data_IF_188200448659
#
_entry.id   IF_188200448659
#
_cell.length_a   1.000
_cell.length_b   1.000
_cell.length_c   1.000
_cell.angle_alpha   90.00
_cell.angle_beta   90.00
_cell.angle_gamma   90.00
#
_symmetry.space_group_name_H-M   'P 1'
#
loop_
_entity.id
_entity.type
_entity.pdbx_description
1 polymer ?
#
# COMPACT_ATOMS: atom_id res chain seq x y z
N UNK A 1 5.24 11.71 19.25
CA UNK A 1 4.85 11.77 18.08
C UNK A 1 5.10 11.04 16.92
N UNK A 2 4.25 10.08 16.26
CA UNK A 2 4.69 9.55 15.48
C UNK A 2 5.47 9.63 14.09
N UNK A 3 6.56 10.29 14.40
CA UNK A 3 6.99 11.33 12.93
C UNK A 3 7.84 10.39 11.72
N UNK A 4 7.81 9.14 12.31
CA UNK A 4 8.59 8.05 11.32
C UNK A 4 7.85 7.20 10.69
N UNK A 5 6.50 7.73 10.89
CA UNK A 5 5.04 6.76 10.40
C UNK A 5 4.42 7.71 9.38
N UNK A 6 5.29 8.87 8.97
CA UNK A 6 4.72 10.34 7.95
C UNK A 6 4.80 9.12 6.46
N UNK A 7 4.14 8.70 5.67
CA UNK A 7 4.44 8.78 4.50
C UNK A 7 4.13 10.22 3.90
N UNK A 8 5.47 10.61 3.49
CA UNK A 8 5.86 11.90 2.85
C UNK A 8 5.33 11.69 1.23
N UNK A 9 4.56 12.94 0.28
CA UNK A 9 4.74 13.25 -0.83
C UNK A 9 5.63 13.27 -1.89
N UNK A 10 6.17 12.23 -2.65
CA UNK A 10 7.28 12.68 -3.73
C UNK A 10 7.26 13.55 -4.92
N UNK A 11 6.05 14.65 -4.50
CA UNK A 11 5.76 15.32 -5.57
C UNK A 11 5.73 14.90 -7.21
N UNK A 12 5.45 13.91 -7.38
CA UNK A 12 5.16 13.15 -8.60
C UNK A 12 4.12 13.37 -9.60
N UNK A 13 3.29 14.12 -8.97
CA UNK A 13 1.99 15.16 -9.62
C UNK A 13 0.79 13.85 -10.52
N UNK A 14 1.06 12.05 -9.86
CA UNK A 14 -0.06 11.23 -10.58
C UNK A 14 -1.10 11.30 -10.02
N UNK A 15 -1.53 12.71 -9.17
CA UNK A 15 -2.57 12.85 -8.61
C UNK A 15 -3.98 13.87 -9.73
N UNK A 16 -2.71 14.72 -9.61
CA UNK A 16 -2.91 15.55 -10.84
C UNK A 16 -3.08 14.96 -12.34
N UNK A 17 -2.68 14.26 -12.38
CA UNK A 17 -2.56 13.60 -14.10
C UNK A 17 -4.10 13.08 -14.06
N UNK A 18 -4.56 12.18 -12.66
CA UNK A 18 -5.46 11.75 -12.64
C UNK A 18 -6.86 12.70 -12.93
N UNK A 19 -7.00 13.80 -12.85
CA UNK A 19 -8.03 15.16 -12.78
C UNK A 19 -7.62 15.37 -14.48
N UNK A 20 -6.24 15.30 -15.03
CA UNK A 20 -6.14 15.93 -16.54
C UNK A 20 -7.01 14.88 -17.41
N UNK A 21 -6.94 13.61 -16.92
CA UNK A 21 -7.32 12.31 -18.06
C UNK A 21 -8.87 11.71 -17.45
N UNK A 22 -9.75 12.86 -16.82
CA UNK A 22 -10.81 12.69 -15.82
C UNK A 22 -11.15 11.24 -15.30
N UNK A 23 -10.25 10.54 -14.82
CA UNK A 23 -9.99 9.40 -14.53
C UNK A 23 -9.97 9.39 -12.59
N UNK A 24 -10.57 8.47 -11.83
CA UNK A 24 -10.53 8.42 -10.75
C UNK A 24 -8.84 8.97 -9.87
N UNK A 25 -8.63 9.93 -8.96
CA UNK A 25 -6.95 10.26 -8.99
C UNK A 25 -6.59 9.33 -8.17
N UNK A 26 -5.19 9.14 -8.34
CA UNK A 26 -4.40 7.98 -7.82
C UNK A 26 -3.16 8.60 -6.71
N UNK A 27 -2.82 7.92 -5.82
CA UNK A 27 -1.72 8.34 -5.58
C UNK A 27 -0.27 7.65 -5.24
N UNK A 28 0.62 7.67 -5.71
CA UNK A 28 2.24 7.08 -5.93
C UNK A 28 2.66 5.99 -4.20
N UNK A 29 2.03 6.93 -3.35
CA UNK A 29 2.54 6.37 -1.88
C UNK A 29 1.16 6.10 -1.37
N UNK A 30 0.02 6.36 -1.54
CA UNK A 30 -1.02 6.06 -0.69
C UNK A 30 -2.18 5.15 -1.47
N UNK A 31 -1.88 4.48 -1.89
CA UNK A 31 -2.62 2.87 -2.79
C UNK A 31 -4.84 3.17 -2.37
N UNK A 32 -4.77 3.58 -1.12
CA UNK A 32 -6.42 3.60 -0.82
C UNK A 32 -6.98 4.85 -1.20
N UNK A 33 -6.03 6.02 -1.98
CA UNK A 33 -6.78 7.10 -2.67
C UNK A 33 -8.15 7.19 -3.42
N UNK A 34 -8.74 7.03 -3.65
CA UNK A 34 -9.89 6.82 -4.44
C UNK A 34 -10.66 5.48 -3.89
N UNK A 35 -10.42 4.58 -3.04
CA UNK A 35 -10.79 3.04 -3.11
C UNK A 35 -11.39 2.94 -1.32
N UNK A 36 -11.68 4.08 -0.79
CA UNK A 36 -11.66 3.99 0.71
C UNK A 36 -13.44 4.04 0.76
N UNK A 37 -14.11 4.49 -0.21
CA UNK A 37 -15.95 4.13 -0.59
C UNK A 37 -15.98 2.68 -1.57
N UNK A 38 -15.23 2.75 -2.57
CA UNK A 38 -16.17 1.36 -3.07
C UNK A 38 -15.35 0.31 -2.94
N UNK A 39 -14.15 0.74 -2.39
CA UNK A 39 -13.30 -1.00 -1.67
C UNK A 39 -13.39 -0.65 -0.05
N UNK A 40 -13.71 -0.11 0.50
CA UNK A 40 -13.64 0.19 2.03
C UNK A 40 -12.18 0.42 2.50
N UNK A 41 -10.99 1.01 1.69
CA UNK A 41 -9.95 0.71 2.09
C UNK A 41 -9.44 2.25 2.98
N UNK A 42 -9.03 1.74 4.10
CA UNK A 42 -8.69 2.83 5.44
C UNK A 42 -6.72 2.89 4.62
N UNK A 43 -6.26 4.17 4.77
CA UNK A 43 -5.13 4.29 5.12
C UNK A 43 -3.96 3.63 6.04
N UNK A 44 -4.78 3.93 7.09
CA UNK A 44 -4.13 3.41 8.44
C UNK A 44 -4.57 1.94 8.82
N UNK A 45 -5.79 1.41 8.24
CA UNK A 45 -6.58 0.63 8.74
C UNK A 45 -6.54 -0.99 7.87
N UNK A 46 -6.07 -1.84 7.85
CA UNK A 46 -6.64 -3.01 7.34
C UNK A 46 -7.39 -3.90 7.86
N UNK A 47 -8.18 -4.22 7.05
CA UNK A 47 -8.47 -6.07 8.13
C UNK A 47 -7.89 -6.90 8.33
N UNK A 48 -7.88 -7.48 9.43
CA UNK A 48 -7.19 -8.82 10.04
C UNK A 48 -6.61 -9.69 9.30
N UNK A 49 -5.94 -10.80 8.97
CA UNK A 49 -5.44 -12.00 8.60
C UNK A 49 -6.98 -13.11 9.09
N UNK A 50 -7.09 -13.87 8.05
CA UNK A 50 -8.42 -14.81 7.83
C UNK A 50 -8.15 -15.73 8.22
N UNK A 51 -6.54 -16.57 8.13
CA UNK A 51 -6.25 -17.89 8.68
C UNK A 51 -4.87 -17.18 8.85
N UNK A 52 -4.12 -18.63 9.36
CA UNK A 52 -2.54 -18.41 9.76
C UNK A 52 -1.81 -18.80 8.47
N UNK A 53 -2.24 -18.54 7.45
CA UNK A 53 -1.11 -18.85 6.53
C UNK A 53 0.28 -18.03 6.70
N UNK A 54 1.08 -18.43 5.98
CA UNK A 54 2.46 -18.11 5.88
C UNK A 54 3.22 -17.49 4.11
N UNK A 55 3.11 -16.05 4.16
CA UNK A 55 3.58 -15.77 2.88
C UNK A 55 5.14 -15.51 2.37
N UNK A 56 5.34 -15.92 1.26
CA UNK A 56 6.64 -15.50 0.78
C UNK A 56 6.20 -14.71 -0.28
N UNK A 57 6.90 -13.47 -0.41
CA UNK A 57 6.56 -12.21 -1.31
C UNK A 57 8.29 -11.84 -1.55
N UNK A 58 8.15 -12.77 -3.35
CA UNK A 58 9.23 -12.72 -4.28
C UNK A 58 9.21 -11.24 -4.73
N UNK A 59 10.23 -10.59 -4.89
CA UNK A 59 10.89 -8.70 -5.08
C UNK A 59 10.37 -7.86 -4.04
N UNK A 60 11.72 -7.04 -4.41
CA UNK A 60 11.26 -5.61 -3.02
C UNK A 60 11.40 -4.63 -3.80
N UNK A 61 10.79 -4.73 -5.07
CA UNK A 61 10.29 -3.35 -5.60
C UNK A 61 8.93 -2.78 -5.41
N UNK A 62 8.42 -1.54 -5.49
CA UNK A 62 7.27 -0.95 -4.90
C UNK A 62 6.09 -1.77 -4.96
N UNK A 63 5.57 -3.03 -5.65
CA UNK A 63 4.66 -3.94 -5.71
C UNK A 63 4.39 -5.08 -4.29
N UNK A 64 6.02 -5.59 -3.95
CA UNK A 64 6.31 -6.23 -3.02
C UNK A 64 6.47 -5.78 -2.50
N UNK A 65 7.04 -4.30 -1.73
CA UNK A 65 7.01 -3.78 -0.69
C UNK A 65 5.69 -3.37 -0.18
N UNK A 66 4.77 -3.24 -1.00
CA UNK A 66 3.22 -2.51 -0.24
C UNK A 66 2.54 -4.11 -0.20
N UNK A 67 3.02 -5.31 -0.70
CA UNK A 67 2.13 -6.23 -0.67
C UNK A 67 2.18 -6.98 0.88
N UNK A 68 3.80 -6.49 1.08
CA UNK A 68 4.54 -6.80 2.30
C UNK A 68 4.31 -6.17 3.63
N UNK A 69 4.02 -5.15 3.72
CA UNK A 69 3.58 -4.11 4.33
C UNK A 69 2.10 -4.24 4.65
N UNK A 70 1.35 -4.43 3.68
CA UNK A 70 0.30 -4.60 3.87
C UNK A 70 -0.61 -6.36 4.58
N UNK A 71 0.08 -7.07 3.96
CA UNK A 71 0.41 -8.48 4.45
C UNK A 71 0.70 -8.45 6.19
N UNK A 72 1.88 -8.04 6.42
CA UNK A 72 2.39 -7.27 7.95
C UNK A 72 1.83 -6.63 8.72
N UNK A 73 0.87 -5.75 8.44
CA UNK A 73 -0.38 -5.20 8.98
C UNK A 73 -1.59 -5.57 9.55
N UNK A 74 -1.58 -6.86 8.66
CA UNK A 74 -3.06 -7.58 8.92
C UNK A 74 -2.46 -8.85 9.59
N UNK A 75 -1.28 -9.16 9.84
CA UNK A 75 -0.43 -9.88 10.99
C UNK A 75 -0.24 -10.74 10.62
N UNK A 76 -0.05 -11.28 8.96
CA UNK A 76 0.59 -12.27 8.67
C UNK A 76 1.97 -12.66 8.59
N UNK A 77 2.67 -14.24 8.68
CA UNK A 77 3.99 -14.39 8.79
C UNK A 77 4.44 -13.71 7.20
N UNK A 78 5.33 -12.90 7.10
CA UNK A 78 5.83 -12.64 5.86
C UNK A 78 7.32 -12.47 5.63
N UNK A 79 7.49 -13.60 4.76
CA UNK A 79 9.08 -13.47 4.06
C UNK A 79 8.94 -12.66 2.64
N UNK A 80 9.95 -11.99 3.03
CA UNK A 80 10.44 -10.73 1.26
C UNK A 80 11.80 -11.54 1.17
N UNK A 81 11.49 -12.32 -0.13
CA UNK A 81 13.03 -12.19 -1.00
C UNK A 81 13.00 -11.37 -1.81
N UNK A 82 14.49 -10.78 -2.17
CA UNK A 82 14.88 -10.21 -3.26
C UNK A 82 15.86 -10.47 -3.81
N UNK A 83 16.41 -10.41 -4.74
CA UNK A 83 18.28 -11.42 -5.27
C UNK A 83 18.97 -9.95 -5.20
N UNK A 84 18.49 -8.77 -5.27
CA UNK A 84 19.64 -7.57 -5.42
C UNK A 84 20.18 -7.15 -3.90
#
# INVERSE_FOLDING_TARGET
>A
GRLDEIRECIGCNICVSGQHTFTPMRCTQNPSVGEEWRRGWHPERIAPKGSDATVLVVGAGPAGLEAARALGQRGYAVTLAEAG
#
